data_IF_602922335693
#
_entry.id   IF_602922335693
#
_cell.length_a   1.000
_cell.length_b   1.000
_cell.length_c   1.000
_cell.angle_alpha   90.00
_cell.angle_beta   90.00
_cell.angle_gamma   90.00
#
_symmetry.space_group_name_H-M   'P 1'
#
loop_
_entity.id
_entity.type
_entity.pdbx_description
1 polymer ?
#
# COMPACT_ATOMS: atom_id res chain seq x y z
N UNK A 1 73.08 -10.93 61.57
CA UNK A 1 71.59 -10.63 62.42
C UNK A 1 71.01 -10.07 61.20
N UNK A 2 70.56 -10.82 60.06
CA UNK A 2 70.38 -10.78 58.82
C UNK A 2 68.82 -10.40 58.58
N UNK A 3 68.16 -9.19 58.10
CA UNK A 3 67.29 -9.07 57.94
C UNK A 3 66.84 -8.85 56.22
N UNK A 4 66.21 -10.11 56.07
CA UNK A 4 65.84 -10.00 53.96
C UNK A 4 64.28 -9.18 54.01
N UNK A 5 64.53 -8.48 53.44
CA UNK A 5 63.52 -7.44 52.33
C UNK A 5 62.87 -8.34 51.86
N UNK A 6 61.49 -8.58 51.80
CA UNK A 6 60.65 -9.24 51.05
C UNK A 6 60.25 -8.10 49.74
N UNK A 7 60.47 -7.90 48.60
CA UNK A 7 60.10 -7.12 47.54
C UNK A 7 58.49 -7.69 47.31
N UNK A 8 57.45 -6.69 47.38
CA UNK A 8 56.13 -6.97 47.05
C UNK A 8 55.54 -6.46 45.95
N UNK A 9 55.78 -7.23 44.70
CA UNK A 9 55.16 -6.64 43.40
C UNK A 9 53.75 -6.58 43.29
N UNK A 10 53.21 -5.47 43.51
CA UNK A 10 51.82 -4.89 42.80
C UNK A 10 51.84 -5.02 41.28
N UNK A 11 50.91 -5.74 41.15
CA UNK A 11 50.40 -6.02 39.53
C UNK A 11 49.80 -5.49 39.21
N UNK A 12 49.62 -4.10 38.62
CA UNK A 12 48.89 -2.99 38.20
C UNK A 12 48.24 -3.78 36.87
N UNK A 13 46.73 -4.31 36.82
CA UNK A 13 45.86 -4.81 36.02
C UNK A 13 45.50 -3.71 34.92
N UNK A 14 45.96 -3.36 33.59
CA UNK A 14 45.50 -2.19 32.85
C UNK A 14 44.25 -3.12 32.35
N UNK A 15 42.54 -2.95 32.83
CA UNK A 15 42.13 -3.40 32.29
C UNK A 15 41.39 -2.11 31.12
N UNK A 16 41.82 -2.67 30.05
CA UNK A 16 41.37 -2.02 28.32
C UNK A 16 39.60 -2.55 28.08
N UNK A 17 38.75 -1.39 28.62
CA UNK A 17 37.97 -1.66 28.37
C UNK A 17 37.82 -1.34 26.61
N UNK A 18 37.17 -2.36 25.96
CA UNK A 18 36.56 -2.04 24.40
C UNK A 18 35.65 -1.68 23.88
N UNK A 19 35.28 -0.38 24.51
CA UNK A 19 34.46 0.52 24.00
C UNK A 19 33.98 -0.16 22.46
N UNK A 20 33.04 -0.66 22.29
CA UNK A 20 32.44 -1.14 21.25
C UNK A 20 31.63 0.32 21.02
N UNK A 21 32.12 0.77 20.34
CA UNK A 21 31.00 1.91 19.68
C UNK A 21 30.26 1.56 18.94
N UNK A 22 28.76 0.83 18.81
CA UNK A 22 27.86 0.62 18.32
C UNK A 22 27.59 2.00 17.28
N UNK A 23 28.11 1.82 16.39
CA UNK A 23 27.94 2.74 15.27
C UNK A 23 26.30 2.73 14.70
N UNK A 24 25.59 2.76 15.11
CA UNK A 24 23.97 2.55 14.91
C UNK A 24 23.80 3.97 13.36
N UNK A 25 24.61 3.44 12.18
CA UNK A 25 24.33 3.86 10.77
C UNK A 25 22.80 4.05 11.01
N UNK A 26 21.85 4.73 11.47
CA UNK A 26 20.33 5.18 11.42
C UNK A 26 19.90 5.87 9.76
N UNK A 27 20.27 4.97 8.90
CA UNK A 27 19.68 5.24 7.38
C UNK A 27 19.12 6.03 7.80
N UNK A 28 19.17 7.77 7.00
CA UNK A 28 18.29 8.36 7.04
C UNK A 28 16.91 8.11 6.55
N UNK A 29 15.65 8.22 7.20
CA UNK A 29 14.52 7.55 6.46
C UNK A 29 13.80 9.17 5.90
N UNK A 30 14.23 10.05 6.45
CA UNK A 30 13.77 11.28 5.49
C UNK A 30 14.75 11.72 4.25
N UNK A 31 14.15 11.44 3.42
CA UNK A 31 14.95 11.69 1.68
C UNK A 31 14.66 13.20 1.08
N UNK A 32 15.53 13.40 0.78
CA UNK A 32 15.33 14.78 -0.51
C UNK A 32 14.67 14.07 -1.73
N UNK A 33 14.25 15.37 -2.34
CA UNK A 33 13.37 14.63 -3.56
C UNK A 33 14.56 13.58 -4.32
N UNK A 34 15.15 14.03 -4.70
CA UNK A 34 16.21 13.56 -5.67
C UNK A 34 16.81 12.08 -5.00
N UNK A 35 16.90 11.75 -3.59
CA UNK A 35 17.17 10.89 -2.97
C UNK A 35 16.17 10.10 -3.20
N UNK A 36 14.69 10.48 -3.08
CA UNK A 36 13.77 9.60 -3.26
C UNK A 36 13.29 9.50 -4.47
N UNK A 37 13.54 10.42 -5.71
CA UNK A 37 13.09 9.96 -6.88
C UNK A 37 13.87 8.59 -7.49
N UNK A 38 15.29 8.74 -7.63
CA UNK A 38 16.39 7.62 -7.51
C UNK A 38 16.33 6.71 -6.66
N UNK A 39 15.65 6.25 -5.48
CA UNK A 39 15.37 5.61 -4.99
C UNK A 39 14.21 4.33 -4.92
N UNK A 40 12.99 5.06 -5.69
CA UNK A 40 11.99 4.60 -6.48
C UNK A 40 12.43 4.11 -7.63
N UNK A 41 13.56 4.65 -8.49
CA UNK A 41 13.66 4.42 -9.87
C UNK A 41 13.96 2.99 -9.55
N UNK A 42 15.23 2.80 -8.76
CA UNK A 42 16.14 1.71 -8.93
C UNK A 42 15.48 0.61 -7.95
N UNK A 43 14.90 0.86 -7.46
CA UNK A 43 14.16 -0.18 -5.94
C UNK A 43 13.21 -1.22 -6.33
N UNK A 44 12.72 -1.02 -7.38
CA UNK A 44 11.66 -1.61 -7.71
C UNK A 44 10.32 -1.63 -6.19
N UNK A 45 10.07 -0.25 -5.92
CA UNK A 45 9.93 0.12 -4.59
C UNK A 45 7.90 0.40 -4.89
N UNK A 46 7.30 0.30 -3.88
CA UNK A 46 6.17 0.52 -3.49
C UNK A 46 5.53 1.96 -3.20
N UNK A 47 5.69 3.03 -3.72
CA UNK A 47 4.76 4.23 -3.56
C UNK A 47 3.94 4.58 -3.06
N UNK A 48 3.61 5.07 -1.84
CA UNK A 48 2.52 5.24 -0.81
C UNK A 48 2.46 6.59 -0.50
N UNK A 49 1.35 6.75 -1.27
CA UNK A 49 0.61 8.27 -0.54
C UNK A 49 -0.33 8.04 0.45
N UNK A 50 0.47 8.92 1.49
CA UNK A 50 -1.10 8.77 2.80
C UNK A 50 -2.09 9.54 3.11
N UNK A 51 -2.12 10.16 1.98
CA UNK A 51 -2.92 11.61 2.22
C UNK A 51 -4.21 10.96 2.09
N UNK A 52 -5.36 11.79 1.70
CA UNK A 52 -6.81 11.70 1.49
C UNK A 52 -7.44 11.10 0.44
N UNK A 53 -8.03 10.31 -0.42
CA UNK A 53 -8.43 9.92 -1.32
C UNK A 53 -8.79 11.10 -2.01
N UNK A 54 -9.15 12.20 -1.97
CA UNK A 54 -9.27 13.67 -2.13
C UNK A 54 -7.94 14.10 -2.69
N UNK A 55 -6.90 14.29 -1.56
CA UNK A 55 -5.73 14.59 -2.26
C UNK A 55 -4.98 13.83 -3.28
N UNK A 56 -5.10 12.61 -3.26
CA UNK A 56 -4.59 11.51 -3.99
C UNK A 56 -5.92 12.28 -5.35
N UNK A 57 -6.94 12.38 -5.86
CA UNK A 57 -7.63 12.64 -7.30
C UNK A 57 -7.22 14.39 -7.54
N UNK A 58 -6.45 15.00 -6.42
CA UNK A 58 -6.18 16.58 -7.31
C UNK A 58 -4.55 16.11 -7.61
N UNK A 59 -4.20 15.06 -7.49
CA UNK A 59 -3.27 14.61 -7.85
C UNK A 59 -1.56 13.94 -7.59
N UNK A 60 -1.01 12.79 -7.85
CA UNK A 60 -0.46 11.97 -7.09
C UNK A 60 1.01 11.53 -7.82
N UNK A 61 2.16 11.15 -7.13
CA UNK A 61 3.06 10.51 -7.48
C UNK A 61 2.69 9.11 -8.64
N UNK A 62 3.35 9.24 -9.72
CA UNK A 62 3.42 8.09 -10.81
C UNK A 62 3.17 6.73 -10.05
N UNK A 63 2.06 6.12 -10.30
CA UNK A 63 2.06 4.23 -9.36
C UNK A 63 2.28 4.64 -8.10
N UNK A 64 1.62 5.66 -7.46
CA UNK A 64 1.45 5.54 -6.15
C UNK A 64 -0.16 4.79 -5.58
N UNK A 65 0.32 4.08 -4.58
CA UNK A 65 -0.79 2.95 -4.06
C UNK A 65 -1.24 4.36 -2.96
N UNK A 66 -2.59 4.27 -2.12
CA UNK A 66 -3.25 5.01 -1.78
C UNK A 66 -3.61 4.26 -0.02
N UNK A 67 -2.83 5.03 0.91
CA UNK A 67 -3.80 4.56 2.49
C UNK A 67 -3.48 6.22 3.09
N UNK A 68 -5.25 6.09 2.95
CA UNK A 68 -5.03 7.41 4.34
C UNK A 68 -4.45 7.16 5.87
N UNK A 69 -3.69 7.76 5.68
CA UNK A 69 -3.06 7.96 7.25
C UNK A 69 -4.34 8.40 8.30
N UNK A 70 -4.97 9.57 7.94
CA UNK A 70 -6.12 9.67 9.18
C UNK A 70 -6.86 8.84 9.33
N UNK A 71 -7.34 7.52 8.10
CA UNK A 71 -8.01 6.69 8.78
C UNK A 71 -7.07 5.29 8.98
N UNK A 72 -7.35 4.98 10.72
CA UNK A 72 -6.22 4.32 11.03
C UNK A 72 -6.32 2.62 10.82
N UNK A 73 -7.37 2.25 10.77
CA UNK A 73 -8.03 0.94 10.06
C UNK A 73 -8.20 0.79 8.63
N UNK A 74 -8.01 1.84 8.02
CA UNK A 74 -8.26 1.45 6.76
C UNK A 74 -6.78 1.54 6.32
N UNK A 75 -5.47 2.33 6.48
CA UNK A 75 -4.31 2.56 6.45
C UNK A 75 -3.74 1.17 7.01
N UNK A 76 -4.24 0.33 8.21
CA UNK A 76 -3.84 -1.00 8.53
C UNK A 76 -3.53 -2.09 7.34
N UNK A 77 -5.58 -1.61 7.46
CA UNK A 77 -5.92 -3.33 6.13
C UNK A 77 -5.30 -2.75 4.99
N UNK A 78 -4.70 -2.04 4.52
CA UNK A 78 -4.31 -1.29 3.25
C UNK A 78 -2.68 -1.96 2.80
N UNK A 79 -1.91 -1.11 4.22
CA UNK A 79 -0.50 -1.27 4.14
C UNK A 79 -0.12 -2.54 4.35
N UNK A 80 -1.25 -3.53 5.08
CA UNK A 80 -0.92 -5.29 5.40
C UNK A 80 -1.00 -6.20 3.99
N UNK A 81 -1.17 -5.79 3.21
CA UNK A 81 -1.44 -6.29 1.68
C UNK A 81 -0.27 -5.88 0.64
N UNK A 82 0.63 -5.07 1.01
CA UNK A 82 1.98 -4.65 0.89
C UNK A 82 3.11 -5.46 0.83
N UNK A 83 3.89 -5.99 -0.23
CA UNK A 83 4.76 -6.69 -0.07
C UNK A 83 6.43 -6.32 0.60
N UNK A 84 6.61 -7.02 2.25
CA UNK A 84 7.77 -6.84 2.67
C UNK A 84 8.59 -7.18 2.01
N UNK A 85 9.09 -7.35 1.18
CA UNK A 85 10.55 -7.70 0.58
C UNK A 85 10.31 -6.71 -0.48
N UNK A 86 9.87 -5.86 -0.53
CA UNK A 86 10.03 -4.05 -1.71
C UNK A 86 9.99 -3.29 -0.57
N UNK A 87 11.03 -2.32 -0.67
CA UNK A 87 11.25 -0.87 -0.15
C UNK A 87 9.68 -0.02 -0.56
N UNK A 88 8.94 0.65 1.04
CA UNK A 88 7.87 1.39 1.12
C UNK A 88 8.73 3.10 0.65
N UNK A 89 8.16 3.73 -0.08
CA UNK A 89 8.36 5.22 -0.20
C UNK A 89 6.90 5.66 0.30
N UNK A 90 6.76 6.61 1.12
CA UNK A 90 5.95 7.32 1.72
C UNK A 90 5.58 9.14 0.91
N UNK A 91 4.90 9.80 0.84
CA UNK A 91 4.94 10.63 0.74
C UNK A 91 3.51 11.15 1.07
N UNK A 92 3.39 12.45 1.57
CA UNK A 92 2.15 13.43 2.08
C UNK A 92 2.03 14.87 1.42
N UNK A 93 1.27 15.68 2.21
CA UNK A 93 1.17 17.07 1.89
C UNK A 93 3.13 17.49 2.16
N UNK A 94 3.04 17.77 3.18
CA UNK A 94 4.52 18.61 4.08
C UNK A 94 4.98 17.34 4.41
N UNK A 95 5.14 16.28 4.23
CA UNK A 95 6.11 15.32 4.87
C UNK A 95 5.36 14.43 6.55
N UNK A 96 4.88 15.49 7.15
CA UNK A 96 4.15 14.80 8.99
C UNK A 96 3.74 13.77 8.88
N UNK A 97 2.72 13.88 8.15
CA UNK A 97 1.89 12.40 7.99
C UNK A 97 2.62 11.24 7.49
N UNK A 98 3.45 11.69 6.24
CA UNK A 98 4.31 10.56 5.85
C UNK A 98 5.18 9.63 6.50
N UNK A 99 5.85 11.16 7.66
CA UNK A 99 6.89 10.65 8.33
C UNK A 99 6.55 9.73 9.60
N UNK A 100 5.41 10.12 10.19
CA UNK A 100 4.53 8.94 11.40
C UNK A 100 4.05 7.70 10.29
N UNK A 101 3.69 7.90 9.17
CA UNK A 101 3.38 6.25 8.66
C UNK A 101 4.93 5.51 8.43
N UNK A 102 5.64 6.51 7.72
CA UNK A 102 6.76 5.52 7.88
C UNK A 102 7.44 4.93 8.85
N UNK A 103 7.85 5.47 10.36
CA UNK A 103 8.14 5.02 11.39
C UNK A 103 7.49 4.09 11.59
N UNK A 104 5.64 3.90 11.94
CA UNK A 104 4.88 2.95 12.19
C UNK A 104 5.05 1.74 10.97
N UNK A 105 5.37 1.91 9.46
CA UNK A 105 5.89 0.61 8.55
C UNK A 105 6.98 0.24 9.34
N UNK A 106 8.19 0.69 9.63
CA UNK A 106 9.92 0.40 10.00
C UNK A 106 8.95 -0.34 11.40
N UNK A 107 8.21 0.08 11.96
CA UNK A 107 7.93 -0.38 13.45
C UNK A 107 7.43 -2.08 13.18
N UNK A 108 6.64 -2.19 12.34
CA UNK A 108 5.97 -3.65 11.25
C UNK A 108 6.72 -4.16 10.32
N UNK A 109 8.27 -4.06 10.65
CA UNK A 109 8.48 -4.99 9.39
C UNK A 109 8.90 -4.45 8.17
N UNK A 110 8.52 -3.06 7.58
CA UNK A 110 8.59 -2.97 6.66
C UNK A 110 9.98 -2.29 6.32
N UNK A 111 11.08 -2.09 5.36
CA UNK A 111 11.80 -1.20 4.77
C UNK A 111 11.13 -0.05 4.52
N UNK A 112 11.20 1.16 5.01
CA UNK A 112 10.05 2.35 4.62
C UNK A 112 10.83 3.69 4.44
N UNK A 113 10.52 4.87 3.62
CA UNK A 113 11.73 5.64 3.80
C UNK A 113 10.25 7.14 3.40
N UNK A 114 10.85 8.56 3.92
CA UNK A 114 9.88 9.75 3.82
C UNK A 114 10.28 10.55 2.92
N UNK A 115 9.29 11.07 1.72
CA UNK A 115 9.66 12.28 1.32
C UNK A 115 9.67 13.36 2.47
N UNK A 116 11.01 13.92 2.14
CA UNK A 116 11.15 15.31 3.55
C UNK A 116 10.41 16.04 2.92
N UNK A 117 9.02 17.14 3.03
CA UNK A 117 8.49 18.44 2.80
C UNK A 117 7.27 17.66 1.66
N UNK A 118 7.10 16.86 1.58
CA UNK A 118 6.23 16.00 0.87
C UNK A 118 5.54 16.68 -0.60
N UNK A 119 4.61 16.37 -1.25
CA UNK A 119 4.16 17.25 -2.34
C UNK A 119 4.80 18.53 -2.61
N UNK A 120 4.52 19.26 -1.45
CA UNK A 120 5.07 20.83 -1.55
C UNK A 120 6.51 20.50 -2.08
N UNK A 121 7.55 19.85 -1.35
CA UNK A 121 8.63 19.88 -1.83
C UNK A 121 8.75 19.26 -3.76
N UNK A 122 8.54 18.41 -4.08
CA UNK A 122 8.21 17.54 -4.97
C UNK A 122 7.79 18.76 -6.22
N UNK A 123 6.86 19.35 -5.75
CA UNK A 123 6.61 20.71 -6.95
C UNK A 123 7.50 21.76 -7.34
N UNK A 124 8.39 21.83 -5.76
CA UNK A 124 9.11 23.45 -5.75
C UNK A 124 10.25 22.34 -6.39
N UNK A 125 10.59 21.37 -6.58
CA UNK A 125 11.67 21.16 -7.62
C UNK A 125 11.44 20.79 -8.63
N UNK A 126 9.73 21.00 -9.67
CA UNK A 126 9.60 20.73 -10.46
C UNK A 126 9.40 19.88 -11.32
N UNK A 127 9.02 18.81 -10.49
CA UNK A 127 8.54 17.60 -10.87
C UNK A 127 6.94 17.28 -10.88
N UNK A 128 6.41 16.58 -11.75
CA UNK A 128 5.21 16.78 -12.52
C UNK A 128 4.62 15.33 -11.37
N UNK A 129 3.33 15.50 -11.40
CA UNK A 129 2.22 14.71 -10.48
C UNK A 129 1.32 13.88 -11.36
N UNK A 130 0.48 12.61 -11.49
CA UNK A 130 -0.29 12.58 -12.40
C UNK A 130 -1.75 13.01 -11.38
N UNK A 131 -2.78 13.18 -12.41
CA UNK A 131 -3.91 14.06 -12.10
C UNK A 131 -4.79 13.12 -12.77
N UNK A 132 -6.00 12.68 -11.59
CA UNK A 132 -6.88 11.77 -12.06
C UNK A 132 -7.70 12.89 -13.36
N UNK A 133 -7.31 11.81 -14.76
CA UNK A 133 -8.31 11.84 -15.77
C UNK A 133 -9.83 11.97 -15.37
N UNK A 134 -10.44 13.06 -16.07
CA UNK A 134 -12.20 12.97 -16.30
C UNK A 134 -12.49 11.43 -16.45
N UNK A 135 -13.14 11.03 -15.62
CA UNK A 135 -14.05 9.87 -16.02
C UNK A 135 -15.41 9.98 -16.04
N UNK A 136 -16.20 9.77 -17.54
CA UNK A 136 -17.59 9.73 -17.77
C UNK A 136 -18.09 8.87 -16.26
N UNK A 137 -19.10 9.19 -15.56
CA UNK A 137 -19.15 7.84 -14.34
C UNK A 137 -20.87 7.04 -15.48
N UNK A 138 -20.35 6.09 -15.01
CA UNK A 138 -21.40 4.95 -15.72
C UNK A 138 -22.49 5.36 -14.94
N UNK A 139 -23.76 4.97 -15.90
CA UNK A 139 -24.53 5.06 -15.42
C UNK A 139 -25.35 3.76 -14.48
N UNK A 140 -26.32 3.89 -13.44
CA UNK A 140 -26.70 2.43 -12.91
C UNK A 140 -27.27 0.94 -13.85
N UNK A 141 -28.32 1.88 -14.73
CA UNK A 141 -28.74 0.85 -16.34
C UNK A 141 -27.71 0.63 -16.78
N UNK A 142 -26.70 1.28 -17.10
CA UNK A 142 -25.45 1.05 -18.06
C UNK A 142 -24.25 -0.20 -17.21
N UNK A 143 -24.44 -0.06 -15.86
CA UNK A 143 -23.82 -1.28 -15.62
C UNK A 143 -24.77 -2.28 -15.14
N UNK A 144 -26.16 -2.45 -15.03
CA UNK A 144 -26.61 -3.47 -14.65
C UNK A 144 -27.42 -4.07 -16.55
N UNK A 145 -27.01 -3.37 -17.60
CA UNK A 145 -26.54 -4.08 -18.61
C UNK A 145 -25.82 -4.74 -18.83
N UNK A 146 -24.43 -4.22 -18.09
CA UNK A 146 -23.06 -6.00 -18.35
C UNK A 146 -23.70 -7.14 -17.19
N UNK A 147 -24.83 -7.12 -16.58
CA UNK A 147 -25.55 -8.07 -15.73
C UNK A 147 -26.57 -9.26 -16.48
N UNK A 148 -25.97 -9.76 -17.52
CA UNK A 148 -27.07 -10.93 -18.37
C UNK A 148 -27.51 -11.92 -17.40
N UNK A 149 -29.04 -11.63 -17.12
CA UNK A 149 -29.72 -12.63 -16.40
C UNK A 149 -29.45 -14.31 -16.63
N UNK A 150 -28.69 -14.65 -17.98
CA UNK A 150 -28.51 -16.19 -18.16
C UNK A 150 -27.26 -17.05 -18.07
N UNK A 151 -26.73 -15.95 -16.97
CA UNK A 151 -25.12 -15.70 -16.50
C UNK A 151 -24.71 -15.80 -15.20
N UNK A 152 -23.79 -16.67 -14.62
CA UNK A 152 -23.53 -16.23 -13.53
C UNK A 152 -22.40 -15.03 -13.77
N UNK A 153 -22.50 -13.64 -12.90
CA UNK A 153 -21.56 -12.56 -13.09
C UNK A 153 -20.92 -12.61 -11.73
N UNK A 154 -19.29 -12.43 -11.97
CA UNK A 154 -18.57 -11.87 -10.74
C UNK A 154 -18.20 -10.35 -10.99
N UNK A 155 -18.86 -9.30 -10.13
CA UNK A 155 -18.38 -8.11 -10.30
C UNK A 155 -17.38 -7.46 -9.73
N UNK A 156 -15.83 -7.11 -10.13
CA UNK A 156 -15.05 -6.33 -9.08
C UNK A 156 -15.38 -5.06 -9.27
N UNK A 157 -15.36 -4.38 -8.12
CA UNK A 157 -15.12 -3.04 -8.22
C UNK A 157 -13.99 -3.11 -6.93
N UNK A 158 -12.93 -2.59 -7.56
CA UNK A 158 -11.14 -2.52 -7.62
C UNK A 158 -11.00 -0.86 -8.07
N UNK A 159 -9.90 0.05 -7.58
CA UNK A 159 -9.31 1.34 -7.67
C UNK A 159 -7.43 0.53 -8.21
N UNK A 160 -6.91 1.58 -9.21
CA UNK A 160 -5.49 1.23 -9.59
C UNK A 160 -4.36 1.31 -8.20
N UNK A 161 -4.83 2.27 -7.25
CA UNK A 161 -4.05 2.63 -6.36
C UNK A 161 -4.37 1.75 -4.82
N UNK A 162 -5.09 0.86 -5.16
CA UNK A 162 -5.72 0.07 -4.22
C UNK A 162 -4.85 -1.08 -3.67
N UNK A 163 -3.95 -1.18 -2.38
CA UNK A 163 -2.68 -2.37 -2.40
C UNK A 163 -3.81 -3.74 -2.46
N UNK A 164 -4.65 -4.03 -1.90
CA UNK A 164 -5.45 -5.52 -1.38
C UNK A 164 -6.08 -5.31 -2.81
N UNK A 165 -6.43 -5.11 -3.89
CA UNK A 165 -7.04 -5.04 -4.79
C UNK A 165 -5.61 -6.07 -6.00
N UNK A 166 -4.41 -4.87 -5.44
CA UNK A 166 -3.46 -5.41 -6.63
C UNK A 166 -3.13 -7.84 -6.05
N UNK A 167 -3.32 -7.41 -5.05
CA UNK A 167 -3.03 -8.98 -4.48
C UNK A 167 -4.43 -9.79 -5.15
N UNK A 168 -5.25 -9.51 -5.62
CA UNK A 168 -6.74 -10.24 -5.88
C UNK A 168 -6.43 -10.18 -7.61
N UNK A 169 -5.53 -8.89 -8.23
CA UNK A 169 -5.47 -9.06 -9.57
C UNK A 169 -4.99 -10.87 -9.72
N UNK A 170 -3.65 -11.25 -9.71
CA UNK A 170 -3.38 -12.99 -9.83
C UNK A 170 -4.45 -13.86 -9.78
N UNK A 171 -5.16 -13.63 -8.93
CA UNK A 171 -6.21 -14.43 -8.39
C UNK A 171 -7.30 -14.19 -8.99
N UNK A 172 -7.55 -13.13 -9.45
CA UNK A 172 -9.08 -13.45 -10.66
C UNK A 172 -8.42 -13.86 -12.16
N UNK A 173 -7.41 -13.59 -12.37
CA UNK A 173 -6.92 -14.12 -13.71
C UNK A 173 -6.92 -15.28 -13.72
N UNK A 174 -6.19 -15.90 -12.81
CA UNK A 174 -6.44 -17.42 -12.06
C UNK A 174 -7.72 -17.90 -12.37
N UNK A 175 -8.39 -17.48 -11.79
CA UNK A 175 -9.91 -17.58 -11.82
C UNK A 175 -10.63 -17.52 -13.25
N UNK A 176 -10.79 -16.70 -14.05
CA UNK A 176 -10.83 -16.79 -15.19
C UNK A 176 -10.16 -17.74 -16.34
N UNK A 177 -8.69 -18.08 -15.98
CA UNK A 177 -8.30 -18.84 -16.87
C UNK A 177 -8.68 -20.83 -16.45
N UNK A 178 -9.25 -20.43 -15.40
CA UNK A 178 -9.82 -22.14 -14.88
C UNK A 178 -11.28 -22.60 -14.75
N UNK A 179 -12.24 -21.50 -14.45
CA UNK A 179 -13.47 -21.14 -14.95
C UNK A 179 -14.49 -20.62 -15.26
N UNK A 180 -13.53 -19.79 -16.55
CA UNK A 180 -13.89 -18.95 -17.26
C UNK A 180 -15.18 -19.14 -17.69
N UNK A 181 -15.68 -20.53 -18.01
CA UNK A 181 -17.08 -20.99 -18.31
C UNK A 181 -18.51 -21.38 -17.86
N UNK A 182 -17.57 -20.69 -16.36
CA UNK A 182 -18.88 -20.53 -15.23
C UNK A 182 -19.52 -19.63 -15.56
N UNK A 183 -18.47 -18.14 -15.27
CA UNK A 183 -19.21 -16.91 -15.23
C UNK A 183 -18.41 -16.05 -15.58
N UNK A 184 -19.05 -14.80 -15.85
CA UNK A 184 -18.55 -13.53 -16.72
C UNK A 184 -17.63 -12.67 -15.67
N UNK A 185 -16.50 -12.01 -15.35
CA UNK A 185 -15.73 -10.94 -14.46
C UNK A 185 -15.97 -9.79 -15.44
N UNK A 186 -17.21 -8.83 -14.54
CA UNK A 186 -16.95 -7.47 -14.96
C UNK A 186 -16.42 -6.93 -14.18
N UNK A 187 -14.93 -5.79 -14.23
CA UNK A 187 -14.48 -4.67 -13.62
C UNK A 187 -14.86 -3.53 -13.72
N UNK A 188 -14.55 -3.36 -12.28
CA UNK A 188 -15.54 -1.27 -12.45
C UNK A 188 -13.99 -1.01 -11.37
N UNK A 189 -13.53 0.34 -12.41
CA UNK A 189 -12.36 1.01 -11.49
C UNK A 189 -13.46 1.76 -10.46
N UNK A 190 -13.92 1.45 -9.23
CA UNK A 190 -14.62 2.12 -8.21
C UNK A 190 -13.86 3.14 -8.00
N UNK A 191 -12.27 3.28 -8.05
CA UNK A 191 -11.92 5.10 -8.09
C UNK A 191 -12.11 5.93 -8.75
N UNK A 192 -12.49 5.49 -9.95
CA UNK A 192 -13.03 6.29 -11.31
C UNK A 192 -14.57 6.33 -10.94
N UNK A 193 -15.36 5.62 -10.67
CA UNK A 193 -16.56 5.50 -10.95
C UNK A 193 -17.46 5.87 -9.12
N UNK A 194 -17.48 6.92 -8.51
CA UNK A 194 -17.50 7.48 -7.08
C UNK A 194 -19.22 7.20 -7.27
N UNK A 195 -19.77 7.74 -8.28
CA UNK A 195 -21.44 7.83 -7.77
C UNK A 195 -22.02 6.63 -8.36
N UNK A 196 -21.38 5.56 -8.86
CA UNK A 196 -21.84 4.49 -8.99
C UNK A 196 -21.97 3.11 -7.80
N UNK A 197 -20.50 3.68 -7.20
CA UNK A 197 -20.23 2.70 -5.85
C UNK A 197 -21.02 3.62 -4.92
N UNK A 198 -21.34 4.80 -4.71
CA UNK A 198 -22.42 5.02 -3.97
C UNK A 198 -23.95 4.37 -4.15
N UNK A 199 -24.08 4.45 -4.97
CA UNK A 199 -25.71 4.04 -5.63
C UNK A 199 -26.04 2.36 -4.90
N UNK A 200 -25.04 1.76 -5.48
CA UNK A 200 -24.38 -0.13 -5.30
C UNK A 200 -24.37 -0.19 -3.65
N UNK A 201 -23.78 1.10 -3.14
CA UNK A 201 -23.32 0.77 -1.73
C UNK A 201 -21.81 -0.05 -1.35
N UNK A 202 -20.72 0.57 -2.31
CA UNK A 202 -19.77 -0.20 -2.41
C UNK A 202 -18.82 1.06 -1.64
N UNK A 203 -18.22 0.92 -0.58
CA UNK A 203 -17.43 1.81 0.48
C UNK A 203 -15.87 1.43 0.67
N UNK A 204 -15.61 -0.10 -0.02
CA UNK A 204 -14.67 -0.48 0.52
C UNK A 204 -13.88 -1.14 -0.88
N UNK A 205 -12.64 -1.07 -1.24
CA UNK A 205 -11.81 -1.62 -2.45
C UNK A 205 -11.01 -2.59 -2.04
N UNK A 206 -10.97 -4.26 -2.39
CA UNK A 206 -11.82 -4.71 -3.20
C UNK A 206 -13.42 -4.69 -2.87
N UNK A 207 -14.45 -4.61 -3.33
CA UNK A 207 -15.13 -5.50 -3.11
C UNK A 207 -15.93 -6.27 -4.50
N UNK A 208 -16.20 -7.34 -4.15
CA UNK A 208 -16.72 -8.54 -4.90
C UNK A 208 -18.20 -8.81 -5.45
N UNK A 209 -19.01 -8.74 -5.73
CA UNK A 209 -20.48 -8.82 -5.98
C UNK A 209 -20.89 -10.11 -7.21
N UNK A 210 -21.46 -11.21 -6.57
CA UNK A 210 -21.83 -12.07 -7.40
C UNK A 210 -23.74 -12.06 -7.79
N UNK A 211 -23.95 -11.71 -8.84
CA UNK A 211 -25.16 -12.08 -9.68
C UNK A 211 -25.82 -13.38 -10.12
N UNK A 212 -26.61 -13.93 -9.80
CA UNK A 212 -27.24 -14.65 -10.51
C UNK A 212 -28.68 -14.55 -11.13
N UNK A 213 -29.01 -14.87 -12.61
CA UNK A 213 -30.59 -14.98 -12.71
C UNK A 213 -30.58 -13.09 -12.84
N UNK A 214 -29.46 -12.03 -13.11
CA UNK A 214 -29.67 -10.43 -12.85
C UNK A 214 -29.99 -10.27 -11.42
N UNK A 215 -29.71 -10.83 -10.39
CA UNK A 215 -29.96 -10.56 -8.88
C UNK A 215 -28.81 -10.42 -7.84
N UNK A 216 -27.98 -9.66 -6.97
CA UNK A 216 -26.73 -10.11 -6.41
C UNK A 216 -27.39 -11.05 -5.55
N UNK A 217 -26.81 -12.24 -5.15
CA UNK A 217 -26.76 -13.49 -4.46
C UNK A 217 -25.20 -13.38 -3.24
N UNK A 218 -24.63 -12.76 -3.45
CA UNK A 218 -23.49 -12.71 -2.51
C UNK A 218 -22.71 -11.45 -3.07
N UNK A 219 -22.02 -11.25 -1.31
CA UNK A 219 -21.16 -9.60 -1.77
C UNK A 219 -19.98 -10.16 -0.10
N UNK A 220 -18.86 -9.69 -0.50
CA UNK A 220 -17.51 -9.51 0.04
C UNK A 220 -16.50 -8.32 -0.24
N UNK A 221 -16.34 -7.86 0.93
CA UNK A 221 -14.90 -7.04 0.67
C UNK A 221 -13.81 -7.16 1.25
N UNK A 222 -12.70 -7.07 0.73
CA UNK A 222 -11.66 -6.99 1.21
C UNK A 222 -10.68 -8.32 0.22
N UNK A 223 -9.78 -9.09 1.04
CA UNK A 223 -9.02 -9.94 -0.04
C UNK A 223 -9.74 -11.06 0.40
N UNK A 224 -9.78 -12.05 -0.81
CA UNK A 224 -11.30 -13.16 -0.97
C UNK A 224 -10.39 -14.43 -1.57
N UNK A 225 -10.42 -15.21 -0.56
CA UNK A 225 -9.96 -17.04 -1.52
C UNK A 225 -10.35 -17.13 -2.49
N UNK A 226 -9.89 -17.41 -3.40
CA UNK A 226 -10.48 -18.05 -4.60
C UNK A 226 -11.56 -19.64 -4.55
N UNK A 227 -11.29 -20.17 -3.84
CA UNK A 227 -12.27 -21.19 -3.21
C UNK A 227 -13.66 -20.44 -3.21
N UNK A 228 -13.58 -19.71 -1.79
CA UNK A 228 -15.00 -19.02 -1.81
C UNK A 228 -15.54 -17.83 -2.58
N UNK A 229 -15.06 -17.74 -3.85
CA UNK A 229 -15.25 -17.07 -4.76
C UNK A 229 -16.34 -18.45 -5.66
N UNK A 230 -15.38 -19.22 -5.98
CA UNK A 230 -15.84 -20.48 -6.76
C UNK A 230 -16.96 -21.04 -6.50
N UNK A 231 -17.34 -21.29 -4.46
CA UNK A 231 -18.32 -21.79 -4.19
C UNK A 231 -19.53 -21.20 -4.52
N UNK A 232 -19.64 -19.92 -4.54
CA UNK A 232 -20.69 -18.81 -4.77
C UNK A 232 -21.04 -19.03 -6.22
N UNK A 233 -20.04 -19.81 -7.82
CA UNK A 233 -20.88 -19.44 -8.65
C UNK A 233 -22.10 -20.26 -9.22
#
# INVERSE_FOLDING_TARGET
MNMKFKNIFTGLFFLTGLLSACNSNTATTNLSVEAFEKGVAESNAQVLDVRTPREYESGHLKNALLADWNNQDEFKTRVAALDKSKPVYTYCLSGGRSNAATEWLIENGFTAYNLAGGTIAWKGAGKSMEQASFVQQTRLAEYMAQIPADKTVLVDFSAVWCPPCKVMEPILDSLVKSNGAQFVLVKIDGGNQIELCQQLKVDQFPTFVIYKQGKEVWRKQGIVDAKELVLNF
#
